data_IF_653857407908
#
_entry.id   IF_653857407908
#
_cell.length_a   1.000
_cell.length_b   1.000
_cell.length_c   1.000
_cell.angle_alpha   90.00
_cell.angle_beta   90.00
_cell.angle_gamma   90.00
#
_symmetry.space_group_name_H-M   'P 1'
#
loop_
_entity.id
_entity.type
_entity.pdbx_description
1 polymer ?
#
# COMPACT_ATOMS: atom_id res chain seq x y z
N UNK A 1 -33.28 -70.57 50.04
CA UNK A 1 -32.16 -68.99 49.78
C UNK A 1 -31.94 -68.14 48.38
N UNK A 2 -33.25 -68.55 47.44
CA UNK A 2 -33.00 -67.87 46.24
C UNK A 2 -33.96 -65.81 46.55
N UNK A 3 -34.45 -65.87 47.33
CA UNK A 3 -35.05 -64.66 47.99
C UNK A 3 -34.12 -63.67 48.32
N UNK A 4 -33.01 -64.51 49.19
CA UNK A 4 -32.10 -63.81 49.92
C UNK A 4 -31.23 -63.14 48.38
N UNK A 5 -30.73 -63.53 47.44
CA UNK A 5 -29.71 -63.40 46.75
C UNK A 5 -30.74 -62.16 44.90
N UNK A 6 -32.21 -62.29 45.29
CA UNK A 6 -32.40 -61.11 44.67
C UNK A 6 -32.58 -60.04 44.95
N UNK A 7 -32.92 -60.40 46.67
CA UNK A 7 -32.15 -58.87 47.37
C UNK A 7 -31.28 -57.81 47.41
N UNK A 8 -30.18 -59.06 47.16
CA UNK A 8 -28.47 -58.88 47.26
C UNK A 8 -28.26 -57.90 45.87
N UNK A 9 -29.02 -58.58 45.13
CA UNK A 9 -28.75 -58.14 43.56
C UNK A 9 -29.21 -56.53 42.95
N UNK A 10 -30.69 -56.72 43.66
CA UNK A 10 -31.57 -55.39 43.48
C UNK A 10 -30.56 -54.14 44.54
N UNK A 11 -30.15 -54.45 45.51
CA UNK A 11 -29.53 -53.43 46.73
C UNK A 11 -28.40 -53.31 46.06
N UNK A 12 -26.86 -54.27 45.10
CA UNK A 12 -26.40 -53.94 44.32
C UNK A 12 -26.53 -52.74 43.08
N UNK A 13 -27.35 -52.91 42.31
CA UNK A 13 -27.67 -52.07 41.11
C UNK A 13 -28.30 -51.11 41.84
N UNK A 14 -29.30 -50.52 42.71
CA UNK A 14 -29.48 -49.16 43.39
C UNK A 14 -28.33 -48.67 44.01
N UNK A 15 -27.41 -49.69 44.28
CA UNK A 15 -25.97 -48.77 45.02
C UNK A 15 -25.13 -47.86 43.94
N UNK A 16 -25.10 -49.07 42.52
CA UNK A 16 -24.47 -48.56 41.55
C UNK A 16 -24.75 -47.41 41.08
N UNK A 17 -26.17 -47.54 40.93
CA UNK A 17 -27.10 -46.24 40.03
C UNK A 17 -27.31 -44.91 41.26
N UNK A 18 -26.83 -44.91 42.51
CA UNK A 18 -26.80 -43.77 43.26
C UNK A 18 -25.10 -43.29 43.18
N UNK A 19 -24.24 -44.68 43.10
CA UNK A 19 -22.94 -44.20 42.81
C UNK A 19 -22.40 -43.11 41.54
N UNK A 20 -23.29 -43.81 40.45
CA UNK A 20 -23.43 -43.12 39.26
C UNK A 20 -23.74 -42.14 39.60
N UNK A 21 -24.82 -41.37 39.90
CA UNK A 21 -25.42 -40.01 40.39
C UNK A 21 -25.05 -39.32 41.09
N UNK A 22 -23.92 -39.72 41.69
CA UNK A 22 -23.00 -38.64 42.63
C UNK A 22 -21.90 -38.58 41.79
N UNK A 23 -21.28 -39.36 41.25
CA UNK A 23 -20.19 -39.16 39.79
C UNK A 23 -20.68 -38.09 39.09
N UNK A 24 -21.68 -38.16 38.02
CA UNK A 24 -21.78 -37.12 37.78
C UNK A 24 -22.39 -36.00 38.17
N UNK A 25 -23.05 -36.02 39.30
CA UNK A 25 -22.69 -34.44 40.36
C UNK A 25 -21.52 -33.63 40.64
N UNK A 26 -20.50 -34.74 41.26
CA UNK A 26 -19.25 -34.02 41.36
C UNK A 26 -18.85 -33.64 39.98
N UNK A 27 -19.22 -34.21 38.58
CA UNK A 27 -18.84 -33.89 37.56
C UNK A 27 -19.08 -32.15 37.18
N UNK A 28 -20.51 -32.01 37.25
CA UNK A 28 -21.11 -30.82 37.05
C UNK A 28 -20.89 -30.45 38.04
N UNK A 29 -20.62 -29.99 39.52
CA UNK A 29 -20.06 -28.94 40.41
C UNK A 29 -18.16 -28.56 39.91
N UNK A 30 -17.28 -29.56 39.28
CA UNK A 30 -16.53 -29.19 39.20
C UNK A 30 -16.48 -28.29 37.65
N UNK A 31 -17.19 -28.86 36.74
CA UNK A 31 -17.61 -28.01 35.79
C UNK A 31 -18.16 -26.12 35.83
N UNK A 32 -18.80 -26.61 37.01
CA UNK A 32 -19.81 -25.30 37.56
C UNK A 32 -18.93 -24.53 37.69
N UNK A 33 -17.58 -25.17 38.70
CA UNK A 33 -16.65 -24.11 39.30
C UNK A 33 -16.09 -23.35 38.32
N UNK A 34 -15.62 -24.27 37.42
CA UNK A 34 -14.56 -24.09 36.46
C UNK A 34 -15.20 -22.58 35.40
N UNK A 35 -16.41 -22.93 35.32
CA UNK A 35 -16.97 -21.88 34.31
C UNK A 35 -17.27 -20.42 35.34
N UNK A 36 -17.53 -20.85 36.23
CA UNK A 36 -17.59 -19.43 37.61
C UNK A 36 -16.24 -18.82 37.03
N UNK A 37 -15.40 -18.90 37.58
CA UNK A 37 -14.04 -18.96 37.69
C UNK A 37 -13.66 -18.08 36.16
N UNK A 38 -13.90 -18.63 35.24
CA UNK A 38 -13.95 -18.39 33.62
C UNK A 38 -14.92 -17.37 33.42
N UNK A 39 -15.97 -16.89 33.78
CA UNK A 39 -17.00 -16.12 34.15
C UNK A 39 -16.40 -14.46 34.73
N UNK A 40 -15.79 -15.06 36.19
CA UNK A 40 -15.20 -14.24 36.81
C UNK A 40 -14.15 -13.28 36.35
N UNK A 41 -12.82 -14.08 35.77
CA UNK A 41 -11.70 -13.94 35.16
C UNK A 41 -12.67 -12.36 33.64
N UNK A 42 -13.13 -13.04 32.70
CA UNK A 42 -14.09 -12.78 31.92
C UNK A 42 -14.78 -10.93 32.18
N UNK A 43 -15.54 -11.06 33.44
CA UNK A 43 -15.81 -10.46 34.17
C UNK A 43 -15.15 -9.07 34.52
N UNK A 44 -13.95 -9.42 34.92
CA UNK A 44 -12.73 -8.68 35.34
C UNK A 44 -12.05 -7.94 34.54
N UNK A 45 -11.65 -8.90 33.42
CA UNK A 45 -11.31 -7.89 32.12
C UNK A 45 -12.17 -6.75 31.54
N UNK A 46 -13.32 -7.58 31.30
CA UNK A 46 -14.25 -6.42 30.88
C UNK A 46 -14.56 -5.03 31.57
N UNK A 47 -14.38 -5.28 32.94
CA UNK A 47 -14.03 -3.90 34.10
C UNK A 47 -12.76 -3.25 33.77
N UNK A 48 -11.65 -3.96 33.48
CA UNK A 48 -10.35 -3.53 33.06
C UNK A 48 -10.66 -2.78 31.52
N UNK A 49 -11.52 -2.94 30.65
CA UNK A 49 -11.34 -2.58 29.85
C UNK A 49 -12.63 -1.04 29.20
N UNK A 50 -13.16 -1.34 30.74
CA UNK A 50 -14.17 0.10 31.17
C UNK A 50 -13.35 1.49 31.37
N UNK A 51 -11.95 1.42 32.33
CA UNK A 51 -11.52 2.31 31.97
C UNK A 51 -10.63 3.16 30.84
N UNK A 52 -11.63 3.20 29.91
CA UNK A 52 -11.17 4.23 28.49
C UNK A 52 -11.36 5.54 29.18
N UNK A 53 -10.28 6.02 28.95
CA UNK A 53 -9.99 7.46 29.52
C UNK A 53 -10.95 8.13 29.10
N UNK A 54 -11.61 9.34 29.99
CA UNK A 54 -12.69 10.32 29.05
C UNK A 54 -11.93 11.03 27.64
N UNK A 55 -12.83 10.69 26.64
CA UNK A 55 -12.37 11.42 25.13
C UNK A 55 -11.99 12.92 25.81
N UNK A 56 -10.36 12.85 25.61
CA UNK A 56 -9.67 14.31 25.94
C UNK A 56 -10.19 15.21 24.42
N UNK A 57 -9.97 16.49 25.23
CA UNK A 57 -10.86 17.41 23.81
C UNK A 57 -9.45 17.37 22.98
N UNK A 58 -9.36 17.63 21.81
CA UNK A 58 -8.07 18.09 20.82
C UNK A 58 -7.68 19.47 21.39
N UNK A 59 -7.95 20.34 21.89
CA UNK A 59 -7.08 21.09 22.04
C UNK A 59 -6.31 20.84 23.38
N UNK A 60 -6.73 19.95 24.52
CA UNK A 60 -5.81 19.50 25.74
C UNK A 60 -5.26 18.16 25.27
N UNK A 61 -5.39 17.54 23.85
CA UNK A 61 -4.22 16.71 23.62
C UNK A 61 -3.08 17.63 22.82
N UNK A 62 -3.45 18.45 22.03
CA UNK A 62 -2.08 19.15 21.82
C UNK A 62 -1.58 20.06 22.75
N UNK A 63 -2.14 20.06 23.73
CA UNK A 63 -1.36 20.63 24.99
C UNK A 63 -0.36 19.61 25.68
N UNK A 64 -1.33 18.55 25.58
CA UNK A 64 -0.17 17.40 26.49
C UNK A 64 0.52 17.08 25.08
N UNK A 65 0.62 16.99 24.30
CA UNK A 65 1.81 16.59 22.79
C UNK A 65 2.50 17.49 23.04
N UNK A 66 2.67 18.95 23.36
CA UNK A 66 3.67 19.98 23.42
C UNK A 66 4.43 19.53 24.29
N UNK A 67 3.82 19.65 25.49
CA UNK A 67 4.15 18.85 26.73
C UNK A 67 5.56 17.92 26.74
N UNK A 68 4.82 17.03 26.08
CA UNK A 68 5.99 15.53 25.98
C UNK A 68 6.92 15.67 24.85
N UNK A 69 6.21 16.63 23.97
CA UNK A 69 7.31 16.67 23.14
C UNK A 69 8.60 17.83 23.83
N UNK A 70 8.20 18.57 24.17
CA UNK A 70 9.41 19.40 24.97
C UNK A 70 9.86 18.45 25.99
N UNK A 71 9.58 17.60 26.95
CA UNK A 71 10.30 17.21 27.48
C UNK A 71 11.18 16.03 27.00
N UNK A 72 10.75 15.58 25.56
CA UNK A 72 11.33 14.40 24.96
C UNK A 72 13.08 15.68 23.92
N UNK A 73 12.28 16.70 23.46
CA UNK A 73 13.34 17.64 23.23
C UNK A 73 14.23 17.79 24.25
N UNK A 74 14.19 17.90 25.25
CA UNK A 74 15.00 18.60 26.76
C UNK A 74 16.01 17.50 26.86
N UNK A 75 15.75 15.75 27.15
CA UNK A 75 15.74 14.69 26.99
C UNK A 75 16.81 14.18 25.61
N UNK A 76 17.03 14.70 24.87
CA UNK A 76 17.98 14.19 23.11
C UNK A 76 18.45 15.54 22.97
N UNK A 77 18.39 16.62 23.97
CA UNK A 77 19.33 17.81 23.49
C UNK A 77 20.65 17.74 24.55
N UNK A 78 19.97 16.89 25.94
CA UNK A 78 20.82 16.84 27.01
C UNK A 78 21.67 15.14 26.72
N UNK A 79 21.50 14.35 25.77
CA UNK A 79 22.71 13.66 25.17
C UNK A 79 23.68 14.19 24.56
N UNK A 80 24.78 13.12 24.79
CA UNK A 80 26.13 13.07 24.13
C UNK A 80 26.07 12.58 22.48
N UNK A 81 25.30 12.07 22.05
CA UNK A 81 25.26 11.64 20.54
C UNK A 81 24.92 12.47 19.82
N UNK A 82 25.43 12.96 18.87
CA UNK A 82 25.03 13.60 17.73
C UNK A 82 24.12 13.28 16.85
N UNK A 83 23.41 11.58 16.77
CA UNK A 83 22.23 11.03 16.76
C UNK A 83 20.84 11.96 16.93
N UNK A 84 21.13 12.02 18.61
CA UNK A 84 19.86 12.18 19.63
C UNK A 84 20.10 13.91 19.52
N UNK A 85 21.46 15.08 19.14
CA UNK A 85 21.45 16.28 19.03
C UNK A 85 20.57 16.50 17.88
N UNK A 86 20.33 15.87 16.68
CA UNK A 86 19.59 16.18 15.44
C UNK A 86 17.96 15.10 15.52
N UNK A 87 17.82 14.60 16.31
CA UNK A 87 16.66 14.45 16.88
C UNK A 87 16.19 15.27 17.95
N UNK A 88 17.05 15.70 18.31
CA UNK A 88 16.21 16.97 19.48
C UNK A 88 15.74 18.52 18.37
N UNK A 89 16.60 18.63 17.54
CA UNK A 89 16.38 19.37 16.14
C UNK A 89 14.94 19.55 16.14
N UNK A 90 15.09 17.85 14.98
CA UNK A 90 13.78 17.69 14.64
C UNK A 90 12.27 17.94 15.35
N UNK A 91 12.92 17.48 16.83
CA UNK A 91 11.69 17.57 17.49
C UNK A 91 10.93 18.74 18.29
N UNK A 92 12.18 19.84 17.96
CA UNK A 92 11.88 21.55 17.82
C UNK A 92 11.11 22.03 17.02
N UNK A 93 11.46 21.40 15.66
CA UNK A 93 10.45 21.57 14.51
C UNK A 93 8.95 21.00 14.78
N UNK A 94 8.97 19.81 15.44
CA UNK A 94 7.75 19.17 15.55
C UNK A 94 6.49 19.92 16.37
N UNK A 95 7.22 20.50 17.78
CA UNK A 95 6.56 21.30 18.36
C UNK A 95 6.12 22.39 17.93
N UNK A 96 7.13 22.94 16.73
CA UNK A 96 6.63 24.37 16.62
C UNK A 96 5.14 23.75 15.97
N UNK A 97 5.59 23.01 14.89
CA UNK A 97 4.00 22.65 14.53
C UNK A 97 2.70 22.19 15.29
N UNK A 98 2.78 21.65 16.48
CA UNK A 98 1.80 21.37 17.09
C UNK A 98 1.85 23.10 17.86
N UNK A 99 2.48 23.96 17.96
CA UNK A 99 1.94 24.66 18.47
C UNK A 99 1.20 25.68 17.33
N UNK A 100 1.41 25.93 15.75
CA UNK A 100 0.43 26.24 15.02
C UNK A 100 -0.48 25.61 15.04
N UNK A 101 -0.92 24.72 15.27
CA UNK A 101 -1.96 23.70 14.87
C UNK A 101 -3.05 24.15 16.67
N UNK A 102 -2.70 23.88 17.56
CA UNK A 102 -3.05 25.03 18.66
C UNK A 102 -3.47 26.51 18.59
N UNK A 103 -2.64 27.61 17.85
CA UNK A 103 -3.18 28.36 17.63
C UNK A 103 -3.91 27.99 16.55
N UNK A 104 -3.82 27.55 15.10
CA UNK A 104 -4.73 27.38 14.11
C UNK A 104 -6.01 26.80 14.87
N UNK A 105 -6.22 25.97 15.65
CA UNK A 105 -7.25 25.47 16.41
C UNK A 105 -8.45 26.62 17.20
N UNK A 106 -7.52 27.69 17.84
CA UNK A 106 -8.28 28.45 18.78
C UNK A 106 -9.35 29.18 17.82
N UNK A 107 -8.83 29.48 16.38
CA UNK A 107 -9.11 29.97 15.41
C UNK A 107 -10.34 29.28 14.27
N UNK A 108 -10.75 27.88 14.89
CA UNK A 108 -11.38 27.01 14.51
C UNK A 108 -12.92 27.49 14.21
N UNK A 109 -13.87 29.06 14.71
CA UNK A 109 -14.64 29.69 14.50
C UNK A 109 -14.67 30.57 12.98
N UNK A 110 -13.10 30.47 12.59
CA UNK A 110 -13.25 31.52 11.16
C UNK A 110 -12.60 30.82 10.32
N UNK A 111 -13.00 30.05 9.54
CA UNK A 111 -12.53 29.16 8.33
C UNK A 111 -11.02 30.34 7.63
N UNK A 112 -11.13 31.62 7.40
CA UNK A 112 -10.41 31.81 6.66
C UNK A 112 -9.08 32.55 7.93
N UNK A 113 -9.32 33.03 9.02
CA UNK A 113 -8.56 32.92 9.86
C UNK A 113 -7.56 31.78 10.22
N UNK A 114 -8.44 30.86 10.02
CA UNK A 114 -7.85 29.13 10.26
C UNK A 114 -6.69 29.17 9.50
N UNK A 115 -7.13 29.12 8.16
CA UNK A 115 -6.49 28.80 6.48
C UNK A 115 -5.11 30.02 6.88
N UNK A 116 -5.12 30.86 6.93
CA UNK A 116 -4.33 31.79 7.02
C UNK A 116 -3.16 31.55 8.19
N UNK A 117 -3.71 31.30 9.32
CA UNK A 117 -2.82 31.07 10.67
C UNK A 117 -1.57 29.78 10.21
N UNK A 118 -2.43 28.69 9.72
CA UNK A 118 -1.84 27.09 9.28
C UNK A 118 -1.06 27.61 8.06
N UNK A 119 -0.74 28.80 6.55
CA UNK A 119 -0.43 28.86 6.33
C UNK A 119 0.82 29.62 6.54
N UNK A 120 0.08 30.73 7.28
CA UNK A 120 1.97 31.72 7.63
C UNK A 120 2.70 31.21 8.76
N UNK A 121 1.86 30.07 9.65
CA UNK A 121 2.63 29.01 10.45
C UNK A 121 3.79 27.95 9.49
N UNK A 122 3.24 27.19 8.22
CA UNK A 122 4.12 26.50 7.70
C UNK A 122 4.67 27.01 6.86
N UNK A 123 4.87 28.63 6.10
CA UNK A 123 5.81 29.78 6.07
C UNK A 123 6.81 29.78 6.75
N UNK A 124 6.66 29.94 7.52
CA UNK A 124 7.42 30.41 9.13
C UNK A 124 8.55 29.08 9.16
N UNK A 125 7.75 27.94 9.17
CA UNK A 125 8.60 26.88 9.84
C UNK A 125 9.55 26.45 8.37
N UNK A 126 9.03 26.97 7.24
CA UNK A 126 10.00 26.43 6.04
C UNK A 126 10.92 27.49 6.27
N UNK A 127 10.75 28.84 6.65
CA UNK A 127 11.85 29.76 6.26
C UNK A 127 13.36 28.61 7.46
N UNK A 128 13.00 28.75 8.70
CA UNK A 128 13.69 28.56 9.59
C UNK A 128 14.17 26.93 9.21
N UNK A 129 13.72 25.88 8.36
CA UNK A 129 14.12 24.57 8.39
C UNK A 129 15.15 25.15 6.44
N UNK A 130 15.02 26.11 5.92
CA UNK A 130 15.82 26.34 5.24
C UNK A 130 17.06 26.78 5.35
N UNK A 131 18.13 25.82 4.97
CA UNK A 131 19.49 25.57 4.87
C UNK A 131 20.53 26.61 4.41
N UNK A 132 20.81 27.60 5.48
CA UNK A 132 21.92 28.92 5.26
C UNK A 132 22.58 28.82 3.77
N UNK A 133 21.98 29.17 2.90
CA UNK A 133 23.05 28.85 1.38
C UNK A 133 24.83 29.23 1.43
N UNK A 134 24.93 28.48 2.14
CA UNK A 134 26.56 28.54 1.47
C UNK A 134 27.04 29.34 0.28
N UNK A 135 27.37 30.35 0.87
CA UNK A 135 27.82 31.30 -0.51
C UNK A 135 29.67 30.67 -0.63
N UNK A 136 29.03 30.22 -2.42
CA UNK A 136 30.28 29.86 -3.17
C UNK A 136 30.68 30.55 -3.93
N UNK A 137 31.50 31.86 -3.43
CA UNK A 137 32.30 32.67 -4.00
C UNK A 137 32.52 31.64 -5.06
N UNK A 138 31.83 32.80 -6.38
CA UNK A 138 32.54 32.13 -8.08
C UNK A 138 34.11 32.53 -7.96
N UNK A 139 34.67 31.18 -7.97
CA UNK A 139 36.08 31.52 -9.09
C UNK A 139 35.94 30.47 -10.16
N UNK A 140 35.83 31.28 -11.38
CA UNK A 140 35.76 30.68 -12.42
C UNK A 140 37.11 29.42 -13.17
N UNK A 141 37.10 28.01 -13.21
CA UNK A 141 37.87 27.72 -14.21
C UNK A 141 37.88 26.62 -14.63
N UNK A 142 38.30 26.19 -15.95
CA UNK A 142 37.01 24.71 -16.11
C UNK A 142 37.65 23.37 -16.05
N UNK A 143 36.59 22.48 -16.16
CA UNK A 143 36.86 21.06 -16.52
C UNK A 143 37.60 20.01 -15.92
N UNK A 144 37.01 19.58 -15.47
CA UNK A 144 37.26 18.04 -14.92
C UNK A 144 36.40 17.27 -14.69
N UNK A 145 36.37 15.84 -15.54
CA UNK A 145 35.59 15.02 -15.39
C UNK A 145 35.53 14.16 -14.06
N UNK A 146 33.86 14.81 -13.71
CA UNK A 146 33.44 14.08 -12.54
C UNK A 146 34.06 13.01 -12.32
N UNK A 147 34.46 11.61 -12.04
CA UNK A 147 34.39 10.42 -11.57
C UNK A 147 33.62 10.04 -10.48
N UNK A 148 32.49 9.54 -10.66
CA UNK A 148 31.58 9.21 -9.76
C UNK A 148 32.03 7.87 -9.04
N UNK A 149 32.10 8.21 -7.78
CA UNK A 149 32.32 7.98 -6.79
C UNK A 149 31.08 7.43 -6.10
N UNK A 150 30.84 5.38 -6.61
CA UNK A 150 29.91 4.57 -6.41
C UNK A 150 29.31 4.90 -4.95
N UNK A 151 28.00 4.83 -4.49
CA UNK A 151 27.72 5.01 -3.57
C UNK A 151 27.34 3.77 -2.95
N UNK A 152 27.23 3.96 -1.61
CA UNK A 152 27.81 2.43 -0.97
C UNK A 152 26.25 1.55 -1.05
N UNK A 153 26.45 0.70 -1.18
CA UNK A 153 25.53 -0.33 -1.68
C UNK A 153 25.40 -0.50 -0.26
N UNK A 154 23.90 0.12 0.26
CA UNK A 154 23.11 -0.39 1.85
C UNK A 154 21.78 -1.20 1.07
N UNK A 155 22.33 -2.36 0.91
CA UNK A 155 21.61 -3.66 0.92
C UNK A 155 21.14 -4.39 2.22
N UNK A 156 20.53 -3.69 2.65
CA UNK A 156 19.84 -4.09 3.84
C UNK A 156 18.53 -3.57 4.44
N UNK A 157 17.70 -4.64 5.02
CA UNK A 157 16.15 -4.30 5.90
C UNK A 157 15.19 -3.79 5.55
N UNK A 158 14.02 -4.59 4.58
CA UNK A 158 12.79 -4.91 4.09
C UNK A 158 11.82 -4.00 5.48
N UNK A 159 11.01 -2.98 4.73
CA UNK A 159 9.62 -2.46 5.64
C UNK A 159 8.89 -3.11 4.88
N UNK A 160 8.02 -4.32 5.58
CA UNK A 160 7.24 -5.20 4.38
C UNK A 160 5.89 -4.26 5.23
N UNK A 161 5.68 -2.85 4.72
CA UNK A 161 4.36 -2.40 5.22
C UNK A 161 3.91 -1.22 4.60
N UNK A 162 4.00 -0.67 3.61
CA UNK A 162 3.88 0.31 2.31
C UNK A 162 2.05 -0.40 1.95
N UNK A 163 1.25 0.23 2.42
CA UNK A 163 0.11 -0.52 1.75
C UNK A 163 0.33 1.03 0.26
N UNK A 164 -0.31 0.26 -0.02
CA UNK A 164 -0.42 1.14 -1.58
C UNK A 164 -1.45 1.31 -1.73
N UNK A 165 -1.82 2.91 -1.31
CA UNK A 165 -3.07 3.97 -1.24
C UNK A 165 -2.73 4.37 -2.79
N UNK A 166 -3.88 3.72 -3.46
CA UNK A 166 -4.28 4.27 -4.71
C UNK A 166 -4.74 5.73 -4.78
N UNK A 167 -3.96 6.20 -4.85
CA UNK A 167 -4.32 7.69 -5.12
C UNK A 167 -4.44 8.04 -6.39
N UNK A 168 -4.86 7.20 -7.68
CA UNK A 168 -4.35 7.30 -9.06
C UNK A 168 -5.37 8.12 -9.10
N UNK A 169 -6.68 7.33 -8.98
CA UNK A 169 -8.38 8.34 -9.15
C UNK A 169 -8.34 9.69 -9.12
N UNK A 170 -8.23 9.96 -7.42
CA UNK A 170 -7.96 11.20 -6.96
C UNK A 170 -7.40 12.38 -7.72
N UNK A 171 -5.65 11.62 -7.98
CA UNK A 171 -5.07 12.53 -8.91
C UNK A 171 -5.14 12.80 -9.94
N UNK A 172 -5.89 11.81 -11.19
CA UNK A 172 -6.48 12.47 -12.57
C UNK A 172 -7.77 12.91 -12.42
N UNK A 173 -8.62 12.72 -11.43
CA UNK A 173 -9.81 13.61 -11.37
C UNK A 173 -9.67 15.68 -10.96
N UNK A 174 -8.49 15.42 -9.94
CA UNK A 174 -7.61 16.62 -10.27
C UNK A 174 -6.93 17.07 -11.00
N UNK A 175 -6.41 16.44 -11.95
CA UNK A 175 -5.91 16.60 -13.51
C UNK A 175 -6.92 17.42 -14.05
N UNK A 176 -8.09 16.33 -14.16
CA UNK A 176 -9.19 16.87 -15.47
C UNK A 176 -9.78 18.22 -14.74
N UNK A 177 -9.59 18.42 -13.47
CA UNK A 177 -10.26 19.96 -12.87
C UNK A 177 -9.24 20.28 -13.32
N UNK A 178 -7.91 20.64 -13.23
CA UNK A 178 -6.99 21.91 -13.59
C UNK A 178 -7.00 22.06 -15.04
N UNK A 179 -7.25 20.75 -15.59
CA UNK A 179 -6.98 21.06 -17.50
C UNK A 179 -8.61 22.09 -17.65
N UNK A 180 -9.55 21.56 -17.55
CA UNK A 180 -11.02 22.14 -17.56
C UNK A 180 -10.89 23.69 -17.00
N UNK A 181 -10.16 23.98 -15.96
CA UNK A 181 -9.93 25.40 -14.88
C UNK A 181 -8.96 26.32 -16.54
N UNK A 182 -8.28 25.48 -17.06
CA UNK A 182 -6.74 26.40 -17.76
C UNK A 182 -7.61 26.20 -18.58
N UNK A 183 -8.39 25.67 -19.71
CA UNK A 183 -9.19 26.39 -20.95
C UNK A 183 -9.90 26.91 -20.24
N UNK A 184 -11.36 27.32 -19.35
CA UNK A 184 -11.85 27.96 -19.37
C UNK A 184 -10.94 29.48 -19.01
N UNK A 185 -9.66 29.89 -18.48
CA UNK A 185 -9.07 30.91 -18.39
C UNK A 185 -8.36 31.37 -19.57
N UNK A 186 -8.53 29.90 -20.26
CA UNK A 186 -7.85 30.23 -22.16
C UNK A 186 -8.91 31.15 -22.95
N UNK A 187 -9.89 30.73 -22.70
CA UNK A 187 -10.88 30.91 -23.36
C UNK A 187 -11.35 32.19 -23.23
N UNK A 188 -11.23 32.88 -21.71
CA UNK A 188 -11.32 34.00 -21.04
C UNK A 188 -10.44 35.29 -21.50
N UNK A 189 -8.89 34.50 -21.90
CA UNK A 189 -7.98 34.98 -22.53
C UNK A 189 -8.50 35.86 -23.82
N UNK A 190 -8.83 34.51 -24.42
CA UNK A 190 -8.94 34.62 -26.24
C UNK A 190 -9.82 35.54 -26.47
N UNK A 191 -10.90 35.79 -25.56
CA UNK A 191 -12.12 36.74 -25.83
C UNK A 191 -11.34 38.42 -25.16
N UNK A 192 -10.82 38.25 -24.63
CA UNK A 192 -9.62 40.00 -24.13
C UNK A 192 -9.46 39.95 -25.12
N UNK A 193 -8.69 38.90 -26.05
CA UNK A 193 -7.72 39.41 -26.78
C UNK A 193 -8.37 39.52 -28.32
N UNK A 194 -9.56 38.72 -28.42
CA UNK A 194 -10.01 39.21 -29.79
C UNK A 194 -11.32 40.85 -29.49
N UNK A 195 -11.19 41.33 -28.05
CA UNK A 195 -11.58 42.28 -28.04
C UNK A 195 -10.71 43.31 -27.98
N UNK A 196 -9.49 43.32 -28.57
CA UNK A 196 -8.43 44.67 -28.53
C UNK A 196 -8.05 44.17 -29.86
N UNK A 197 -8.34 43.36 -31.01
CA UNK A 197 -7.41 43.59 -32.62
C UNK A 197 -7.12 44.26 -33.12
N UNK A 198 -6.43 45.35 -32.63
CA UNK A 198 -6.45 46.56 -33.52
C UNK A 198 -4.26 46.91 -33.09
N UNK A 199 -4.26 46.07 -32.41
CA UNK A 199 -3.13 46.27 -31.34
C UNK A 199 -2.26 45.34 -32.27
N UNK A 200 -0.88 45.55 -32.82
CA UNK A 200 -0.22 45.49 -33.83
C UNK A 200 1.19 43.75 -33.20
N UNK A 201 0.95 42.60 -33.48
CA UNK A 201 1.73 41.49 -32.36
C UNK A 201 0.19 40.87 -31.53
N UNK A 202 -0.82 41.03 -31.98
CA UNK A 202 -2.33 40.45 -31.10
C UNK A 202 -2.17 39.08 -32.13
N UNK A 203 -2.07 40.04 -33.37
CA UNK A 203 -2.44 38.34 -34.39
C UNK A 203 -1.71 37.16 -33.77
N UNK A 204 -0.25 36.97 -33.75
CA UNK A 204 1.10 36.35 -32.74
C UNK A 204 0.81 35.93 -31.93
N UNK A 205 -0.12 36.85 -30.82
CA UNK A 205 -0.45 36.16 -29.53
C UNK A 205 -1.49 35.16 -29.56
N UNK A 206 -2.95 35.80 -30.40
CA UNK A 206 -4.21 34.89 -30.77
C UNK A 206 -4.07 33.38 -31.32
N UNK A 207 -2.78 33.43 -32.18
CA UNK A 207 -2.18 32.25 -33.07
C UNK A 207 -1.21 31.18 -31.78
N UNK A 208 -0.66 31.65 -30.86
CA UNK A 208 -0.15 30.94 -30.03
C UNK A 208 -0.91 30.61 -28.65
N UNK A 209 -2.15 31.42 -28.81
CA UNK A 209 -3.38 30.84 -28.01
C UNK A 209 -3.62 29.65 -28.44
N UNK A 210 -4.60 29.84 -30.11
CA UNK A 210 -5.17 28.39 -31.03
C UNK A 210 -4.11 27.63 -31.37
N UNK A 211 -2.71 27.23 -30.92
CA UNK A 211 -1.54 26.47 -31.09
C UNK A 211 -2.16 25.54 -29.66
N UNK A 212 -1.73 26.52 -28.27
CA UNK A 212 -1.61 26.16 -26.97
C UNK A 212 -3.42 25.35 -26.75
N UNK A 213 -4.73 26.05 -27.30
CA UNK A 213 -5.90 25.05 -27.15
C UNK A 213 -5.78 23.63 -27.38
N UNK A 214 -5.25 23.69 -28.89
CA UNK A 214 -5.18 22.02 -29.39
C UNK A 214 -4.12 21.37 -28.86
N UNK A 215 -3.35 21.72 -28.03
CA UNK A 215 -2.19 21.19 -27.18
C UNK A 215 -3.10 20.16 -26.01
N UNK A 216 -3.77 21.39 -25.43
CA UNK A 216 -4.70 20.97 -24.56
C UNK A 216 -5.62 20.04 -24.45
N UNK A 217 -6.53 20.16 -26.13
CA UNK A 217 -7.14 19.25 -25.89
C UNK A 217 -6.65 17.81 -26.87
N UNK A 218 -5.44 18.03 -27.32
CA UNK A 218 -4.93 16.29 -27.68
C UNK A 218 -4.01 16.06 -25.99
N UNK A 219 -3.58 17.05 -24.84
CA UNK A 219 -3.10 16.20 -23.60
C UNK A 219 -4.32 15.75 -22.74
N UNK A 220 -5.67 16.01 -23.54
CA UNK A 220 -6.78 16.02 -22.64
C UNK A 220 -7.45 14.15 -22.81
N UNK A 221 -6.88 14.07 -24.53
CA UNK A 221 -6.98 12.87 -25.10
C UNK A 221 -6.49 12.04 -24.61
N UNK A 222 -4.87 12.10 -24.27
CA UNK A 222 -3.94 11.32 -24.02
C UNK A 222 -4.04 10.70 -22.54
N UNK A 223 -4.59 11.86 -21.78
CA UNK A 223 -5.40 11.30 -20.37
C UNK A 223 -6.55 10.18 -20.31
N UNK A 224 -7.69 10.73 -21.32
CA UNK A 224 -8.57 9.35 -21.32
C UNK A 224 -8.27 7.99 -22.00
N UNK A 225 -7.07 8.20 -22.65
CA UNK A 225 -6.37 6.74 -23.35
C UNK A 225 -5.33 6.07 -22.02
N UNK A 226 -4.59 6.44 -21.20
CA UNK A 226 -3.94 6.80 -19.80
C UNK A 226 -5.29 5.74 -18.94
N UNK A 227 -6.39 6.36 -18.97
CA UNK A 227 -7.30 5.91 -17.89
C UNK A 227 -7.81 4.65 -18.50
N UNK A 228 -8.24 4.76 -19.88
CA UNK A 228 -8.68 3.47 -20.51
C UNK A 228 -7.71 2.30 -19.87
N UNK A 229 -6.46 2.75 -20.21
CA UNK A 229 -5.40 1.47 -20.07
C UNK A 229 -5.12 1.11 -18.54
N UNK A 230 -5.39 1.81 -17.61
CA UNK A 230 -4.96 1.77 -16.30
C UNK A 230 -6.14 0.68 -15.56
N UNK A 231 -7.21 1.53 -16.63
CA UNK A 231 -8.85 0.23 -16.20
C UNK A 231 -8.64 -0.93 -16.56
N UNK A 232 -8.14 -1.27 -18.02
CA UNK A 232 -7.65 -2.59 -18.20
C UNK A 232 -6.49 -3.32 -17.50
N UNK A 233 -5.94 -2.41 -16.68
CA UNK A 233 -4.63 -3.02 -15.91
C UNK A 233 -5.11 -3.76 -14.63
N UNK A 234 -5.85 -2.87 -14.27
CA UNK A 234 -6.62 -2.94 -13.15
C UNK A 234 -7.87 -3.95 -12.97
N UNK A 235 -8.41 -4.51 -14.29
CA UNK A 235 -9.08 -5.61 -14.14
C UNK A 235 -8.26 -6.53 -14.90
N UNK A 236 -7.33 -6.56 -15.54
CA UNK A 236 -6.19 -7.72 -15.40
C UNK A 236 -5.79 -8.42 -14.56
N UNK A 237 -5.59 -7.57 -13.47
CA UNK A 237 -4.95 -7.86 -11.71
C UNK A 237 -6.24 -8.48 -11.42
N UNK A 238 -7.46 -8.00 -11.13
CA UNK A 238 -8.16 -8.61 -10.71
C UNK A 238 -8.55 -10.29 -11.00
N UNK A 239 -8.46 -10.17 -12.34
CA UNK A 239 -9.02 -11.49 -12.99
C UNK A 239 -7.65 -12.57 -12.83
N UNK A 240 -6.68 -12.07 -12.24
CA UNK A 240 -5.90 -13.15 -11.81
C UNK A 240 -5.00 -14.28 -12.68
N UNK A 241 -3.83 -13.89 -12.87
CA UNK A 241 -3.09 -14.77 -13.48
C UNK A 241 -2.52 -15.38 -14.64
N UNK A 242 -3.82 -15.26 -15.55
CA UNK A 242 -3.50 -15.83 -16.97
C UNK A 242 -3.34 -14.88 -18.44
N UNK A 243 -3.78 -13.64 -18.01
CA UNK A 243 -3.56 -12.09 -18.87
C UNK A 243 -2.48 -11.66 -18.62
N UNK A 244 -1.18 -11.75 -18.35
CA UNK A 244 -0.27 -11.17 -17.76
C UNK A 244 0.64 -11.41 -19.47
N UNK A 245 0.38 -12.16 -19.87
CA UNK A 245 1.12 -13.17 -21.21
C UNK A 245 1.46 -12.25 -22.00
N UNK A 246 0.10 -11.17 -22.17
CA UNK A 246 -0.94 -10.27 -23.38
C UNK A 246 0.07 -8.76 -23.21
N UNK A 247 0.35 -8.51 -21.89
CA UNK A 247 1.14 -7.21 -21.76
C UNK A 247 2.24 -6.85 -22.43
N UNK A 248 1.79 -6.27 -23.76
CA UNK A 248 2.82 -5.29 -24.36
C UNK A 248 3.29 -4.15 -23.98
N UNK A 249 4.28 -4.39 -23.28
CA UNK A 249 4.63 -3.07 -22.64
C UNK A 249 4.47 -1.74 -23.18
N UNK A 250 3.87 -0.86 -23.10
CA UNK A 250 3.68 0.37 -23.68
C UNK A 250 5.11 1.28 -23.99
N UNK A 251 5.37 1.84 -25.30
CA UNK A 251 6.33 2.20 -25.19
C UNK A 251 6.53 3.72 -24.75
N UNK A 252 8.27 3.67 -23.68
CA UNK A 252 8.05 4.36 -23.30
C UNK A 252 8.51 5.99 -23.65
N UNK A 253 8.29 6.16 -25.45
CA UNK A 253 8.50 6.98 -25.84
C UNK A 253 6.90 7.94 -25.45
N UNK A 254 6.22 7.21 -25.36
CA UNK A 254 4.77 7.97 -24.73
C UNK A 254 4.59 8.96 -23.43
N UNK A 255 5.39 8.35 -22.49
CA UNK A 255 5.09 9.05 -21.12
C UNK A 255 6.76 10.29 -21.40
N UNK A 256 7.66 9.92 -22.08
CA UNK A 256 8.75 10.86 -23.00
C UNK A 256 7.97 12.15 -23.60
N UNK A 257 6.66 11.81 -24.22
CA UNK A 257 5.93 12.50 -25.28
C UNK A 257 5.27 13.34 -24.21
N UNK A 258 4.70 12.93 -23.08
CA UNK A 258 3.99 13.88 -22.34
C UNK A 258 4.92 14.84 -21.71
N UNK A 259 5.80 14.29 -20.76
CA UNK A 259 7.02 15.25 -20.16
C UNK A 259 7.47 16.35 -21.37
N UNK A 260 7.24 15.89 -22.83
CA UNK A 260 8.58 17.01 -23.72
C UNK A 260 6.90 18.13 -23.80
N UNK A 261 5.68 17.71 -24.19
CA UNK A 261 5.17 18.40 -24.29
C UNK A 261 4.48 19.16 -23.05
N UNK A 262 4.20 18.98 -22.07
CA UNK A 262 4.51 19.90 -20.28
C UNK A 262 5.57 21.05 -20.32
N UNK A 263 6.64 20.49 -20.66
CA UNK A 263 8.00 21.20 -21.20
C UNK A 263 7.57 22.28 -22.25
N UNK A 264 7.62 22.23 -23.27
CA UNK A 264 6.87 22.82 -24.53
C UNK A 264 6.17 24.04 -23.91
N UNK A 265 4.92 23.47 -23.26
CA UNK A 265 4.13 24.59 -22.67
C UNK A 265 4.19 25.76 -21.93
N UNK A 266 5.59 25.10 -20.81
CA UNK A 266 6.35 25.93 -19.80
C UNK A 266 7.21 26.95 -20.82
N UNK A 267 7.82 26.87 -21.88
CA UNK A 267 8.42 27.34 -22.71
C UNK A 267 7.33 28.55 -23.59
N UNK A 268 6.85 27.86 -23.58
CA UNK A 268 5.40 29.06 -24.44
C UNK A 268 4.47 29.77 -23.44
N UNK A 269 4.81 29.55 -22.18
CA UNK A 269 4.04 30.49 -21.04
C UNK A 269 5.18 31.66 -20.82
N UNK A 270 6.38 31.47 -20.98
CA UNK A 270 7.26 32.17 -20.73
C UNK A 270 7.71 32.89 -21.64
N UNK A 271 7.75 32.65 -23.00
CA UNK A 271 7.21 33.12 -24.52
C UNK A 271 6.39 34.71 -24.71
N UNK A 272 4.96 34.13 -24.06
CA UNK A 272 3.86 34.66 -23.65
C UNK A 272 4.18 35.90 -22.91
N UNK A 273 4.58 35.69 -21.42
CA UNK A 273 4.94 36.46 -20.23
C UNK A 273 5.95 37.79 -21.09
N UNK A 274 6.87 37.27 -21.83
CA UNK A 274 7.52 38.25 -22.30
C UNK A 274 7.38 39.24 -23.19
N UNK A 275 5.86 38.70 -24.19
CA UNK A 275 5.69 39.42 -24.85
C UNK A 275 4.82 40.35 -24.89
N UNK A 276 4.29 40.08 -23.54
CA UNK A 276 2.66 40.72 -22.71
C UNK A 276 4.25 41.75 -22.10
N UNK A 277 4.93 41.75 -21.47
CA UNK A 277 6.05 42.60 -20.96
C UNK A 277 6.43 43.39 -21.56
N UNK A 278 7.09 43.15 -23.15
CA UNK A 278 7.01 44.23 -24.11
C UNK A 278 5.77 45.03 -24.56
N UNK A 279 4.73 44.16 -24.69
CA UNK A 279 3.62 45.34 -25.52
C UNK A 279 3.13 46.32 -24.77
N UNK A 280 3.48 46.43 -22.87
CA UNK A 280 2.65 47.24 -21.97
C UNK A 280 3.32 48.85 -21.58
N UNK A 281 2.76 49.77 -22.34
CA UNK A 281 2.56 50.84 -21.10
C UNK A 281 1.37 51.24 -20.55
N UNK A 282 0.85 49.70 -19.95
CA UNK A 282 -1.03 50.35 -19.25
C UNK A 282 -0.30 49.78 -18.14
N UNK A 283 -0.35 49.87 -16.65
CA UNK A 283 0.06 49.59 -15.43
C UNK A 283 -0.89 48.72 -14.55
N UNK A 284 -2.33 49.00 -14.87
CA UNK A 284 -3.42 48.62 -14.57
C UNK A 284 -3.74 47.37 -15.22
N UNK A 285 -3.47 46.85 -16.13
CA UNK A 285 -4.14 45.40 -16.97
C UNK A 285 -2.71 44.46 -16.98
N UNK A 286 -1.63 45.16 -17.09
CA UNK A 286 -0.44 44.12 -16.25
C UNK A 286 -0.71 43.43 -15.10
N UNK A 287 -1.29 43.65 -14.37
CA UNK A 287 -1.41 43.08 -12.82
C UNK A 287 -2.38 42.00 -12.94
N UNK A 288 -3.56 42.24 -13.66
CA UNK A 288 -4.37 41.29 -14.01
C UNK A 288 -4.24 40.00 -14.88
N UNK A 289 -2.84 40.36 -15.67
CA UNK A 289 -2.46 39.25 -16.41
C UNK A 289 -1.35 38.68 -15.38
N UNK A 290 -0.58 39.40 -15.02
CA UNK A 290 0.22 39.26 -14.08
C UNK A 290 0.06 38.09 -13.39
N UNK A 291 -1.07 38.53 -12.44
CA UNK A 291 -1.49 37.39 -11.79
C UNK A 291 -2.88 36.05 -12.15
N UNK A 292 -3.19 36.08 -13.38
CA UNK A 292 -3.70 34.97 -14.31
C UNK A 292 -2.51 34.10 -14.41
N UNK A 293 -1.01 34.65 -15.38
CA UNK A 293 0.43 33.78 -15.16
C UNK A 293 0.73 33.24 -13.97
N UNK A 294 0.73 34.08 -12.87
CA UNK A 294 1.21 33.52 -11.89
C UNK A 294 0.36 32.32 -11.62
N UNK A 295 -0.60 31.93 -11.62
CA UNK A 295 -2.06 30.78 -11.13
C UNK A 295 -1.19 29.95 -12.61
N UNK A 296 -1.40 30.38 -13.50
CA UNK A 296 -0.90 29.03 -14.92
C UNK A 296 0.57 28.24 -13.80
N UNK A 297 1.04 29.29 -13.53
CA UNK A 297 2.91 28.70 -13.37
C UNK A 297 2.64 27.74 -12.12
N UNK A 298 2.27 28.53 -11.12
CA UNK A 298 1.60 27.40 -10.14
C UNK A 298 1.03 26.32 -10.01
N UNK A 299 -0.11 26.46 -11.28
CA UNK A 299 -0.68 24.84 -11.39
C UNK A 299 0.29 23.69 -12.15
N UNK A 300 1.14 25.08 -13.27
CA UNK A 300 1.95 23.71 -13.82
C UNK A 300 3.35 23.56 -13.10
N UNK A 301 3.86 24.05 -12.03
CA UNK A 301 4.21 23.18 -10.77
C UNK A 301 3.52 22.24 -10.00
N UNK A 302 2.65 22.32 -10.13
CA UNK A 302 2.14 21.54 -9.31
C UNK A 302 1.45 20.38 -10.28
N UNK A 303 1.24 20.75 -11.91
CA UNK A 303 1.36 19.13 -12.67
C UNK A 303 2.22 18.52 -12.68
N UNK A 304 3.70 19.55 -12.66
CA UNK A 304 5.08 18.53 -12.78
C UNK A 304 5.43 17.67 -11.53
N UNK A 305 4.60 18.49 -10.44
CA UNK A 305 4.78 17.41 -9.24
C UNK A 305 4.41 16.24 -9.18
N UNK A 306 2.93 15.95 -9.33
CA UNK A 306 1.74 15.11 -10.15
C UNK A 306 2.89 14.24 -10.53
N UNK A 307 3.10 15.03 -12.19
CA UNK A 307 4.06 13.92 -12.75
C UNK A 307 5.13 13.00 -12.38
N UNK A 308 5.93 13.87 -11.67
CA UNK A 308 6.98 13.38 -10.83
C UNK A 308 6.67 12.07 -10.15
N UNK A 309 5.78 12.09 -9.19
CA UNK A 309 5.31 11.56 -8.51
C UNK A 309 4.56 10.45 -8.94
N UNK A 310 3.98 10.49 -10.28
CA UNK A 310 3.36 9.42 -10.99
C UNK A 310 4.65 8.47 -11.86
N UNK A 311 5.79 9.52 -12.22
CA UNK A 311 6.91 8.42 -12.60
C UNK A 311 7.30 7.60 -11.67
N UNK A 312 7.51 8.41 -10.47
CA UNK A 312 8.50 8.03 -9.12
C UNK A 312 7.64 6.08 -8.90
N UNK A 313 6.16 6.47 -8.74
CA UNK A 313 5.51 5.23 -8.58
C UNK A 313 5.27 3.60 -9.78
N UNK A 314 5.59 4.54 -10.93
CA UNK A 314 5.76 3.68 -12.12
C UNK A 314 7.62 2.98 -11.50
N UNK A 315 7.80 3.63 -11.66
CA UNK A 315 9.68 3.52 -11.64
C UNK A 315 9.50 2.25 -9.74
N UNK A 316 8.88 2.16 -9.30
CA UNK A 316 8.63 1.34 -8.12
C UNK A 316 8.05 0.01 -8.42
N UNK A 317 6.71 0.61 -9.34
CA UNK A 317 6.10 -0.52 -9.90
C UNK A 317 6.34 -1.45 -10.87
N UNK A 318 7.50 -0.75 -11.79
CA UNK A 318 7.99 -1.73 -12.88
C UNK A 318 9.38 -2.10 -11.87
N UNK A 319 10.02 -1.92 -10.83
CA UNK A 319 10.87 -2.79 -9.82
C UNK A 319 10.00 -3.63 -9.05
N UNK A 320 8.87 -3.81 -8.44
CA UNK A 320 8.28 -4.63 -8.66
C UNK A 320 8.03 -5.38 -9.10
N UNK A 321 7.77 -5.34 -10.46
CA UNK A 321 7.07 -6.26 -11.40
C UNK A 321 8.42 -6.96 -11.95
N UNK A 322 9.50 -6.48 -12.08
CA UNK A 322 10.62 -7.13 -12.04
C UNK A 322 11.16 -8.13 -11.20
N UNK A 323 11.25 -7.95 -9.70
CA UNK A 323 11.31 -8.57 -8.57
C UNK A 323 10.73 -9.59 -8.55
N UNK A 324 9.23 -9.56 -8.99
CA UNK A 324 7.98 -10.65 -9.28
C UNK A 324 8.74 -11.27 -10.22
N UNK A 325 8.78 -11.17 -11.62
CA UNK A 325 9.56 -11.77 -12.50
C UNK A 325 10.40 -12.52 -12.08
N UNK A 326 11.44 -11.84 -11.66
CA UNK A 326 12.82 -12.84 -10.90
C UNK A 326 12.72 -13.80 -10.05
N UNK A 327 11.68 -13.90 -9.12
CA UNK A 327 10.89 -14.46 -7.98
C UNK A 327 10.34 -15.57 -8.86
N UNK A 328 9.76 -15.50 -9.84
CA UNK A 328 8.92 -16.80 -10.93
C UNK A 328 9.90 -16.90 -11.55
N UNK A 329 11.11 -16.53 -12.04
CA UNK A 329 12.46 -17.09 -12.71
C UNK A 329 12.87 -17.76 -11.85
N UNK A 330 13.17 -18.04 -10.70
CA UNK A 330 13.72 -18.36 -9.49
C UNK A 330 13.00 -19.52 -9.29
N UNK A 331 11.38 -19.36 -8.90
CA UNK A 331 10.68 -20.08 -8.65
C UNK A 331 10.48 -21.39 -9.68
N UNK A 332 10.65 -20.61 -11.03
CA UNK A 332 10.77 -22.18 -12.54
C UNK A 332 11.98 -21.94 -12.22
N UNK A 333 12.37 -21.37 -12.07
CA UNK A 333 14.65 -22.15 -12.23
C UNK A 333 14.55 -23.15 -10.87
N UNK A 334 14.04 -23.36 -9.47
CA UNK A 334 13.85 -24.20 -8.41
C UNK A 334 13.00 -24.73 -9.19
N UNK A 335 11.65 -25.21 -9.49
CA UNK A 335 11.40 -26.09 -10.02
C UNK A 335 11.93 -26.67 -11.56
N UNK A 336 12.75 -26.14 -11.92
CA UNK A 336 13.40 -27.26 -13.01
C UNK A 336 14.66 -27.66 -12.64
N UNK A 337 15.02 -27.01 -11.08
CA UNK A 337 16.23 -27.57 -10.40
C UNK A 337 15.52 -28.61 -9.98
N UNK A 338 14.53 -28.29 -9.56
CA UNK A 338 13.44 -29.58 -8.90
C UNK A 338 12.87 -30.42 -9.95
N UNK A 339 13.45 -30.72 -11.01
CA UNK A 339 13.17 -32.11 -12.00
C UNK A 339 14.48 -32.67 -11.30
N UNK A 340 13.66 -33.61 -10.34
CA UNK A 340 14.70 -34.94 -8.90
C UNK A 340 15.39 -34.09 -8.78
N UNK A 341 15.07 -33.58 -7.27
CA UNK A 341 16.35 -33.98 -6.33
C UNK A 341 16.52 -35.49 -6.20
N UNK A 342 18.08 -35.68 -6.76
CA UNK A 342 18.50 -36.91 -6.72
C UNK A 342 18.28 -37.97 -5.16
N UNK A 343 17.50 -37.00 -4.42
CA UNK A 343 17.53 -37.94 -3.58
C UNK A 343 15.61 -38.20 -3.59
N UNK A 344 14.55 -37.56 -4.53
CA UNK A 344 13.37 -38.16 -4.75
C UNK A 344 13.41 -38.95 -5.72
N UNK A 345 14.67 -38.99 -6.40
CA UNK A 345 14.62 -40.34 -7.41
C UNK A 345 14.77 -41.62 -6.79
N UNK A 346 15.84 -41.66 -6.07
CA UNK A 346 15.82 -42.72 -5.02
C UNK A 346 14.96 -42.90 -4.37
N UNK A 347 14.32 -42.14 -3.63
CA UNK A 347 12.82 -42.38 -2.78
C UNK A 347 11.79 -42.52 -3.67
N UNK A 348 11.73 -42.54 -5.28
CA UNK A 348 10.60 -42.86 -5.77
C UNK A 348 11.18 -44.38 -6.43
N UNK A 349 12.22 -44.46 -7.01
CA UNK A 349 12.56 -45.90 -6.95
C UNK A 349 12.66 -46.94 -5.84
N UNK A 350 12.47 -46.53 -4.70
CA UNK A 350 12.51 -47.45 -3.31
C UNK A 350 10.76 -47.57 -3.06
N UNK A 351 10.18 -46.47 -3.53
CA UNK A 351 8.34 -46.75 -3.24
C UNK A 351 8.41 -47.56 -4.83
N UNK A 352 8.49 -47.31 -5.49
CA UNK A 352 8.83 -48.42 -6.84
C UNK A 352 8.56 -50.39 -6.55
N UNK A 353 10.00 -50.15 -5.80
CA UNK A 353 10.54 -51.42 -5.92
C UNK A 353 9.59 -51.69 -4.17
N UNK A 354 9.29 -51.13 -2.97
CA UNK A 354 8.20 -51.41 -1.76
C UNK A 354 6.69 -51.81 -2.70
N UNK A 355 6.31 -50.99 -3.68
CA UNK A 355 4.87 -51.41 -4.77
C UNK A 355 5.11 -52.72 -5.14
N UNK A 356 6.39 -53.17 -6.06
CA UNK A 356 6.50 -54.55 -6.54
C UNK A 356 6.33 -55.23 -5.51
N UNK A 357 7.48 -55.16 -4.38
CA UNK A 357 7.53 -56.19 -3.13
C UNK A 357 5.46 -56.46 -2.92
N UNK A 358 4.98 -55.40 -2.53
CA UNK A 358 3.70 -55.40 -1.96
C UNK A 358 2.54 -56.03 -3.27
N UNK A 359 2.92 -55.62 -4.47
CA UNK A 359 1.99 -56.58 -5.30
C UNK A 359 2.56 -58.01 -5.26
N UNK A 360 3.97 -58.35 -5.39
CA UNK A 360 4.45 -59.84 -5.22
C UNK A 360 3.60 -60.66 -4.35
N UNK A 361 3.89 -59.82 -3.13
CA UNK A 361 2.81 -60.60 -1.67
C UNK A 361 1.49 -60.46 -1.62
N UNK A 362 0.38 -59.61 -2.31
CA UNK A 362 -0.42 -59.86 -2.43
C UNK A 362 -0.98 -60.81 -3.73
N UNK A 363 -0.22 -60.99 -4.50
CA UNK A 363 -0.21 -62.21 -5.48
C UNK A 363 -0.04 -63.50 -4.63
N UNK A 364 0.72 -63.64 -3.69
CA UNK A 364 1.01 -64.69 -2.90
C UNK A 364 0.16 -64.90 -2.04
N UNK A 365 -0.73 -64.04 -1.64
CA UNK A 365 -1.71 -63.70 -0.06
C UNK A 365 -2.75 -64.69 -0.87
N UNK A 366 -3.04 -64.10 -2.48
CA UNK A 366 -4.26 -64.53 -2.92
C UNK A 366 -4.35 -66.08 -3.65
N UNK A 367 -3.16 -66.44 -4.26
CA UNK A 367 -2.77 -67.58 -4.37
C UNK A 367 -2.79 -68.80 -3.38
N UNK A 368 -2.14 -68.39 -1.85
CA UNK A 368 -2.78 -68.70 -0.71
C UNK A 368 -3.96 -68.86 -0.19
N UNK A 369 -4.98 -67.48 -0.36
CA UNK A 369 -6.04 -67.91 -0.07
C UNK A 369 -7.19 -69.02 -1.04
N UNK A 370 -6.90 -69.11 -2.59
CA UNK A 370 -7.68 -69.79 -3.24
C UNK A 370 -6.87 -71.42 -2.84
N UNK A 371 -6.22 -71.38 -2.77
CA UNK A 371 -5.76 -73.05 -2.20
C UNK A 371 -6.52 -73.40 -0.65
N UNK A 372 -6.31 -72.49 0.34
CA UNK A 372 -6.89 -72.23 1.67
C UNK A 372 -8.70 -72.66 1.22
N UNK A 373 -9.34 -72.00 0.26
CA UNK A 373 -10.67 -72.31 -0.19
C UNK A 373 -10.93 -73.70 -1.03
N UNK A 374 -9.96 -74.46 -1.68
CA UNK A 374 -10.09 -75.77 -2.11
C UNK A 374 -10.04 -76.74 -0.95
N UNK A 375 -8.81 -76.32 0.10
CA UNK A 375 -8.77 -77.13 0.98
C UNK A 375 -10.48 -77.33 1.48
N UNK A 376 -10.61 -76.15 2.30
CA UNK A 376 -12.30 -75.77 2.52
C UNK A 376 -13.31 -76.58 2.00
N UNK A 377 -13.56 -76.43 0.70
CA UNK A 377 -14.41 -77.30 -0.23
C UNK A 377 -14.01 -78.54 -0.16
N UNK A 378 -12.81 -79.22 -0.36
CA UNK A 378 -13.11 -80.50 -0.05
C UNK A 378 -12.75 -81.22 1.73
N UNK A 379 -12.99 -80.17 1.99
CA UNK A 379 -13.30 -80.41 3.98
C UNK A 379 -14.94 -80.69 3.64
N UNK A 380 -15.56 -79.73 3.48
CA UNK A 380 -16.92 -79.63 3.40
C UNK A 380 -17.21 -80.63 2.70
N UNK A 381 -17.16 -81.14 1.63
CA UNK A 381 -17.60 -82.23 0.71
C UNK A 381 -16.92 -83.32 1.27
N UNK A 382 -15.80 -83.70 2.17
CA UNK A 382 -15.97 -84.68 2.85
C UNK A 382 -17.21 -84.73 4.21
N UNK A 383 -16.98 -83.62 4.49
CA UNK A 383 -17.90 -83.47 6.02
C UNK A 383 -19.57 -83.28 5.30
N UNK A 384 -19.85 -83.28 4.10
CA UNK A 384 -21.68 -83.60 3.88
C UNK A 384 -21.85 -85.29 3.58
N UNK A 385 -20.14 -85.95 3.03
CA UNK A 385 -20.39 -87.31 2.54
C UNK A 385 -21.13 -87.84 4.17
N UNK A 386 -19.79 -87.52 4.74
CA UNK A 386 -20.07 -88.06 6.73
C UNK A 386 -21.29 -87.93 7.17
N UNK A 387 -21.82 -86.39 7.05
CA UNK A 387 -23.19 -86.41 7.83
C UNK A 387 -24.02 -86.87 6.70
N UNK A 388 -23.92 -87.01 6.18
CA UNK A 388 -25.36 -87.56 5.36
C UNK A 388 -26.42 -86.23 4.50
N UNK A 389 -26.15 -85.18 4.81
CA UNK A 389 -26.70 -84.05 4.05
C UNK A 389 -26.17 -83.54 2.88
#
# INVERSE_FOLDING_TARGET
MEGVQIGLFAFLGVLELAMLALAASVIFLLRSNRLSRRIHILEKLLRQQEDIPDPVSFDQYLRDEVIRNEALTEKAAASEDESEKKAAELLRFRKRFLEIELEANALVANPVAFQDRIAAGICELVEIMRPDAETVEAEAEPSATVEFEEAPDDSADEDPGRKLIDTSEEEINHLKDVINNQQDAMSALRAQLEGHAEVEGMEDALKQLEDFEKQSTELERCLLVLEKENKRLKDAQREGGDAVKTIDPADPARLTGLKNMVGGQQETIESLRKLIVELMPEASKAGELEETLNRIQRANQELSGCVSVLEDENAMLRSELEMIVLQLDEQEAQQNEEGAPASTLEQIQEMEIKVQELEALVEFKDATIEELEKQYNALEVKYREATGE
#
